data_IF_619424698262
#
_entry.id   IF_619424698262
#
_cell.length_a   1.000
_cell.length_b   1.000
_cell.length_c   1.000
_cell.angle_alpha   90.00
_cell.angle_beta   90.00
_cell.angle_gamma   90.00
#
_symmetry.space_group_name_H-M   'P 1'
#
loop_
_entity.id
_entity.type
_entity.pdbx_description
1 polymer ?
#
# COMPACT_ATOMS: atom_id res chain seq x y z
N UNK A 1 24.73 33.18 -20.34
CA UNK A 1 24.86 31.92 -19.57
C UNK A 1 23.65 32.18 -18.18
N UNK A 2 22.88 31.33 -18.80
CA UNK A 2 21.49 31.20 -17.09
C UNK A 2 21.64 30.64 -16.04
N UNK A 3 22.05 31.61 -14.63
CA UNK A 3 21.70 31.22 -13.28
C UNK A 3 20.90 30.28 -13.05
N UNK A 4 21.37 29.04 -12.47
CA UNK A 4 20.84 27.81 -12.10
C UNK A 4 20.58 28.65 -10.58
N UNK A 5 19.57 29.55 -10.42
CA UNK A 5 18.83 29.78 -8.75
C UNK A 5 19.29 28.31 -8.10
N UNK A 6 19.66 28.65 -6.83
CA UNK A 6 19.98 27.76 -5.56
C UNK A 6 18.32 27.17 -5.44
N UNK A 7 18.27 25.93 -5.30
CA UNK A 7 17.46 25.13 -5.01
C UNK A 7 17.33 25.30 -3.48
N UNK A 8 16.81 25.86 -2.80
CA UNK A 8 15.99 26.12 -1.16
C UNK A 8 16.19 24.69 -0.03
N UNK A 9 17.49 24.40 0.09
CA UNK A 9 16.74 23.31 1.12
C UNK A 9 15.96 23.34 2.20
N UNK A 10 14.42 23.67 2.14
CA UNK A 10 13.55 23.77 2.91
C UNK A 10 14.71 23.11 4.34
N UNK A 11 14.62 24.22 5.38
CA UNK A 11 14.97 23.05 6.64
C UNK A 11 13.80 23.22 7.33
N UNK A 12 13.79 21.29 7.11
CA UNK A 12 12.73 20.69 8.35
C UNK A 12 12.23 21.43 9.34
N UNK A 13 11.18 21.73 9.77
CA UNK A 13 11.31 22.53 11.41
C UNK A 13 11.37 20.93 12.47
N UNK A 14 12.01 21.03 13.05
CA UNK A 14 11.68 20.30 14.43
C UNK A 14 10.43 19.47 14.46
N UNK A 15 9.19 20.22 14.49
CA UNK A 15 7.80 19.80 14.85
C UNK A 15 7.56 18.92 13.88
N UNK A 16 7.53 19.62 12.58
CA UNK A 16 7.30 18.58 11.14
C UNK A 16 7.83 17.30 11.61
N UNK A 17 9.05 17.44 11.77
CA UNK A 17 9.85 16.01 11.29
C UNK A 17 9.61 15.01 12.85
N UNK A 18 8.68 15.47 13.95
CA UNK A 18 8.42 14.58 14.71
C UNK A 18 7.23 14.01 14.89
N UNK A 19 6.36 14.88 14.08
CA UNK A 19 5.06 14.80 13.48
C UNK A 19 4.95 13.67 12.12
N UNK A 20 6.11 13.61 11.61
CA UNK A 20 6.20 12.64 10.49
C UNK A 20 6.55 11.35 11.13
N UNK A 21 7.69 11.12 11.58
CA UNK A 21 7.80 10.19 12.44
C UNK A 21 7.07 9.53 13.05
N UNK A 22 6.15 10.18 13.89
CA UNK A 22 4.65 9.90 14.55
C UNK A 22 4.07 9.18 13.63
N UNK A 23 3.60 9.92 12.42
CA UNK A 23 2.93 9.02 11.34
C UNK A 23 3.47 8.02 10.48
N UNK A 24 4.60 8.14 10.20
CA UNK A 24 5.57 6.83 10.03
C UNK A 24 5.10 5.47 10.86
N UNK A 25 5.89 5.85 12.20
CA UNK A 25 5.51 4.66 13.64
C UNK A 25 4.32 4.02 13.36
N UNK A 26 2.94 4.85 13.00
CA UNK A 26 1.78 4.45 13.34
C UNK A 26 1.17 3.51 11.83
N UNK A 27 1.59 4.59 10.78
CA UNK A 27 1.27 3.24 9.30
C UNK A 27 2.07 1.93 9.22
N UNK A 28 3.36 1.88 10.46
CA UNK A 28 3.99 0.46 10.26
C UNK A 28 3.18 0.00 10.99
N UNK A 29 2.68 0.46 12.36
CA UNK A 29 1.83 -0.53 12.86
C UNK A 29 0.93 -0.78 13.12
N UNK A 30 -0.15 0.01 12.13
CA UNK A 30 -1.50 -0.09 10.92
C UNK A 30 -0.97 -1.33 9.90
N UNK A 31 -0.16 -1.99 9.44
CA UNK A 31 -0.14 -2.59 8.06
C UNK A 31 0.46 -4.05 9.12
N UNK A 32 1.11 -3.93 10.20
CA UNK A 32 1.03 -5.30 11.00
C UNK A 32 0.08 -5.46 11.67
N UNK A 33 -0.31 -4.51 12.40
CA UNK A 33 -2.20 -4.93 12.78
C UNK A 33 -2.98 -5.51 11.79
N UNK A 34 -2.72 -5.01 10.45
CA UNK A 34 -4.08 -5.72 9.63
C UNK A 34 -3.57 -7.08 8.73
N UNK A 35 -2.01 -6.87 8.67
CA UNK A 35 -0.88 -8.39 8.11
C UNK A 35 -1.53 -9.43 9.31
N UNK A 36 -1.45 -9.15 10.71
CA UNK A 36 -1.57 -10.15 11.89
C UNK A 36 -3.44 -10.41 11.78
N UNK A 37 -4.26 -9.62 11.26
CA UNK A 37 -5.57 -9.67 11.02
C UNK A 37 -5.73 -10.49 10.18
N UNK A 38 -5.23 -10.61 8.80
CA UNK A 38 -5.52 -11.88 8.08
C UNK A 38 -4.68 -13.27 8.34
N UNK A 39 -3.29 -12.94 9.11
CA UNK A 39 -2.95 -14.38 9.32
C UNK A 39 -4.34 -14.89 10.08
N UNK A 40 -4.57 -14.52 11.12
CA UNK A 40 -5.12 -14.80 12.34
C UNK A 40 -6.78 -15.18 11.65
N UNK A 41 -7.74 -14.34 10.78
CA UNK A 41 -8.88 -14.77 10.62
C UNK A 41 -8.50 -15.53 9.40
N UNK A 42 -7.72 -15.88 8.46
CA UNK A 42 -7.48 -16.94 7.63
C UNK A 42 -9.01 -16.29 6.34
N UNK A 43 -8.69 -15.37 5.71
CA UNK A 43 -10.16 -15.38 5.25
C UNK A 43 -10.41 -15.93 4.03
N UNK A 44 -9.24 -16.06 3.62
CA UNK A 44 -9.33 -17.17 2.42
C UNK A 44 -8.61 -18.95 3.04
N UNK A 45 -9.53 -19.30 4.16
CA UNK A 45 -8.99 -20.04 4.65
C UNK A 45 -7.49 -20.53 4.71
N UNK A 46 -7.59 -22.10 4.27
CA UNK A 46 -5.66 -22.22 4.19
C UNK A 46 -4.97 -22.05 2.83
N UNK A 47 -5.69 -21.60 2.06
CA UNK A 47 -5.12 -21.53 1.01
C UNK A 47 -4.11 -20.17 1.30
N UNK A 48 -2.78 -20.10 0.74
CA UNK A 48 -1.93 -18.52 0.40
C UNK A 48 -2.61 -17.63 -0.21
N UNK A 49 -2.50 -16.55 -0.06
CA UNK A 49 -3.00 -14.89 -0.67
C UNK A 49 -2.10 -14.05 -0.18
N UNK A 50 -2.15 -12.74 -0.96
CA UNK A 50 -1.67 -11.64 -0.93
C UNK A 50 -1.97 -10.27 0.22
N UNK A 51 -0.88 -9.80 0.46
CA UNK A 51 -1.25 -8.41 1.14
C UNK A 51 -0.86 -7.04 -0.09
N UNK A 52 -1.52 -6.84 -0.49
CA UNK A 52 -1.36 -5.73 -1.71
C UNK A 52 -1.62 -4.67 -0.69
N UNK A 53 -0.20 -3.52 -0.71
CA UNK A 53 -0.15 -1.73 0.00
C UNK A 53 0.12 -1.45 -0.87
N UNK A 54 -1.12 0.37 -1.14
CA UNK A 54 -0.46 0.93 -1.67
C UNK A 54 0.10 2.27 -0.70
N UNK A 55 0.86 2.46 -0.77
CA UNK A 55 1.24 3.25 0.32
C UNK A 55 0.91 4.56 0.61
N UNK A 56 0.49 5.44 -0.60
CA UNK A 56 -0.22 6.44 -1.12
C UNK A 56 -1.26 6.83 -2.25
N UNK A 57 -1.90 6.82 -1.80
CA UNK A 57 -3.08 7.38 -3.15
C UNK A 57 -4.42 8.63 -2.64
N UNK A 58 -4.17 9.63 -3.63
CA UNK A 58 -5.12 10.43 -3.84
C UNK A 58 -6.53 9.62 -3.42
N UNK A 59 -7.61 10.24 -3.05
CA UNK A 59 -8.91 9.83 -3.23
C UNK A 59 -9.76 10.66 -3.82
N UNK A 60 -10.19 10.42 -4.99
CA UNK A 60 -10.88 11.02 -5.90
C UNK A 60 -11.87 11.50 -5.58
N UNK A 61 -12.42 13.04 -5.73
CA UNK A 61 -14.46 13.25 -5.39
C UNK A 61 -15.37 12.02 -5.52
N UNK A 62 -15.13 11.58 -6.40
CA UNK A 62 -16.25 10.56 -6.74
C UNK A 62 -16.20 9.56 -5.58
N UNK A 63 -15.16 8.82 -5.53
CA UNK A 63 -14.72 8.22 -4.46
C UNK A 63 -14.94 8.51 -2.45
N UNK A 64 -15.17 9.53 -2.29
CA UNK A 64 -14.96 10.25 -1.34
C UNK A 64 -16.80 10.47 -1.29
N UNK A 65 -17.45 10.87 -2.19
CA UNK A 65 -18.47 10.87 -2.52
C UNK A 65 -19.02 9.23 -1.75
N UNK A 66 -18.66 8.16 -2.37
CA UNK A 66 -18.99 6.79 -2.07
C UNK A 66 -19.24 6.79 -0.88
N UNK A 67 -18.05 6.95 -0.27
CA UNK A 67 -17.56 6.91 1.36
C UNK A 67 -18.69 7.33 2.11
N UNK A 68 -18.86 8.79 1.70
CA UNK A 68 -20.22 9.43 2.65
C UNK A 68 -21.49 8.54 2.90
N UNK A 69 -22.02 8.00 1.40
CA UNK A 69 -22.87 7.31 1.00
C UNK A 69 -22.79 5.88 1.77
N UNK A 70 -21.36 5.34 1.93
CA UNK A 70 -21.90 4.10 2.40
C UNK A 70 -21.70 4.45 4.65
N UNK A 71 -21.75 5.39 4.21
CA UNK A 71 -21.62 5.45 6.03
C UNK A 71 -20.23 5.38 6.86
N UNK A 72 -19.58 5.81 6.00
CA UNK A 72 -17.95 5.53 6.59
C UNK A 72 -17.56 6.94 6.97
N UNK A 73 -18.00 7.99 6.62
CA UNK A 73 -17.85 9.47 6.83
C UNK A 73 -19.02 10.26 6.95
N UNK A 74 -19.60 11.29 7.98
CA UNK A 74 -20.43 12.07 8.27
C UNK A 74 -20.40 12.71 6.64
N UNK A 75 -19.98 14.04 6.28
CA UNK A 75 -20.03 14.60 5.44
C UNK A 75 -18.43 14.51 4.16
N UNK A 76 -18.34 15.40 3.17
CA UNK A 76 -17.44 14.85 2.11
C UNK A 76 -16.15 15.91 2.63
N UNK A 77 -16.20 16.85 3.79
CA UNK A 77 -14.70 17.30 4.24
C UNK A 77 -14.77 16.97 4.84
N UNK A 78 -15.08 15.55 6.02
CA UNK A 78 -14.53 15.29 6.55
C UNK A 78 -13.28 13.75 5.93
N UNK A 79 -13.77 13.31 4.49
CA UNK A 79 -13.30 12.55 3.95
C UNK A 79 -11.98 12.62 3.78
N UNK A 80 -11.09 11.55 3.97
CA UNK A 80 -9.49 12.10 3.57
C UNK A 80 -9.37 12.42 1.79
N UNK A 81 -8.37 13.00 1.97
CA UNK A 81 -7.74 13.70 0.47
C UNK A 81 -6.82 11.92 -0.18
N UNK A 82 -6.06 11.59 0.64
CA UNK A 82 -4.99 10.43 0.86
C UNK A 82 -5.23 9.58 1.80
N UNK A 83 -4.83 8.31 0.95
CA UNK A 83 -4.99 7.36 1.87
C UNK A 83 -4.07 6.25 1.71
N UNK A 84 -3.16 5.37 2.41
CA UNK A 84 -2.60 4.00 2.45
C UNK A 84 -3.60 3.21 2.36
N UNK A 85 -3.99 2.33 1.19
CA UNK A 85 -4.70 1.42 1.08
C UNK A 85 -4.27 -0.05 0.70
N UNK A 86 -4.60 -0.91 1.74
CA UNK A 86 -4.10 -2.59 1.77
C UNK A 86 -5.46 -3.06 1.48
N UNK A 87 -5.03 -4.01 0.39
CA UNK A 87 -6.05 -5.26 0.16
C UNK A 87 -5.73 -6.62 0.37
N UNK A 88 -6.67 -7.67 0.65
CA UNK A 88 -6.04 -8.98 0.87
C UNK A 88 -6.56 -9.66 -0.78
N UNK A 89 -5.63 -10.32 -1.10
CA UNK A 89 -5.84 -11.04 -2.50
C UNK A 89 -6.00 -11.90 -2.75
N UNK A 90 -6.25 -12.90 -3.84
CA UNK A 90 -6.16 -14.31 -3.98
C UNK A 90 -5.07 -14.50 -4.80
N UNK A 91 -4.79 -13.23 -5.97
CA UNK A 91 -3.96 -13.62 -7.08
C UNK A 91 -3.17 -12.16 -7.15
N UNK A 92 -1.78 -12.16 -7.42
CA UNK A 92 -1.26 -10.83 -7.84
C UNK A 92 -1.41 -9.69 -8.43
N UNK A 93 -1.59 -8.53 -8.21
CA UNK A 93 -2.15 -7.22 -8.78
C UNK A 93 -1.21 -7.14 -9.75
N UNK A 94 -1.47 -6.04 -10.62
CA UNK A 94 -0.48 -5.55 -11.15
C UNK A 94 1.01 -4.63 -10.60
N UNK A 95 1.93 -4.83 -10.99
CA UNK A 95 3.21 -3.93 -10.08
C UNK A 95 2.80 -2.31 -10.73
N UNK A 96 2.51 -1.72 -9.81
CA UNK A 96 3.04 -0.11 -9.96
C UNK A 96 3.58 0.91 -8.11
N UNK A 97 4.21 1.72 -8.99
CA UNK A 97 5.08 2.45 -8.36
C UNK A 97 4.16 2.60 -6.77
N UNK A 98 4.79 3.16 -6.01
CA UNK A 98 4.31 3.08 -4.69
C UNK A 98 3.49 1.91 -3.89
N UNK A 99 3.87 1.05 -4.19
CA UNK A 99 3.35 -0.18 -3.59
C UNK A 99 4.09 -1.65 -3.01
N UNK A 100 3.80 -2.29 -2.28
CA UNK A 100 4.53 -3.71 -1.55
C UNK A 100 3.34 -4.83 -1.89
N UNK A 101 3.70 -6.00 -2.21
CA UNK A 101 2.95 -7.17 -2.36
C UNK A 101 3.67 -8.08 -1.21
N UNK A 102 3.45 -8.55 -0.50
CA UNK A 102 3.47 -9.52 0.41
C UNK A 102 2.56 -10.28 0.36
N UNK A 103 3.49 -12.33 0.32
CA UNK A 103 2.85 -13.22 -0.19
C UNK A 103 2.13 -13.81 1.80
N UNK A 104 1.34 -14.36 1.85
CA UNK A 104 1.14 -14.72 3.18
C UNK A 104 0.34 -16.28 3.11
N UNK A 105 1.40 -17.13 3.93
CA UNK A 105 0.81 -18.64 3.51
C UNK A 105 0.83 -19.19 5.04
N UNK A 106 -0.87 -19.78 5.03
CA UNK A 106 -1.09 -20.27 6.73
C UNK A 106 -0.39 -21.41 6.82
N UNK A 107 0.27 -20.74 8.35
CA UNK A 107 1.37 -22.36 8.87
C UNK A 107 2.59 -21.94 8.60
N UNK A 108 2.87 -21.07 7.74
CA UNK A 108 4.33 -20.52 7.63
C UNK A 108 4.59 -19.83 8.49
N UNK A 109 5.89 -19.94 8.94
CA UNK A 109 7.03 -19.06 10.33
C UNK A 109 6.84 -17.41 9.96
N UNK A 110 7.42 -17.47 8.58
CA UNK A 110 7.61 -16.06 8.00
C UNK A 110 7.02 -15.64 6.87
N UNK A 111 6.39 -15.13 6.43
CA UNK A 111 6.05 -14.02 5.15
C UNK A 111 6.83 -13.68 4.67
N UNK A 112 6.45 -13.23 2.95
CA UNK A 112 7.37 -13.51 2.06
C UNK A 112 7.10 -12.03 0.95
N UNK A 113 7.95 -11.05 1.17
CA UNK A 113 7.54 -9.97 0.14
C UNK A 113 8.33 -9.83 -1.05
N UNK A 114 7.00 -10.11 -2.35
CA UNK A 114 7.03 -10.33 -3.12
C UNK A 114 7.92 -8.86 -3.99
N UNK A 115 7.20 -7.98 -3.67
CA UNK A 115 7.76 -7.04 -4.16
C UNK A 115 7.54 -5.74 -3.23
N UNK A 116 8.82 -4.90 -3.70
CA UNK A 116 8.61 -3.21 -2.86
C UNK A 116 9.26 -1.91 -4.20
N UNK A 117 7.81 -1.60 -4.63
CA UNK A 117 8.44 -0.43 -5.19
C UNK A 117 7.80 0.94 -4.56
N UNK A 118 8.92 1.60 -4.54
CA UNK A 118 8.75 3.43 -3.95
C UNK A 118 8.52 4.03 -5.18
N UNK A 119 7.34 5.33 -4.85
CA UNK A 119 7.82 6.08 -5.46
C UNK A 119 8.26 6.38 -6.67
N UNK A 120 8.67 6.75 -8.20
CA UNK A 120 9.18 6.64 -9.06
C UNK A 120 10.70 7.55 -8.87
N UNK A 121 10.24 9.10 -8.56
CA UNK A 121 10.96 10.11 -8.18
C UNK A 121 11.52 9.49 -7.03
N UNK A 122 11.80 8.56 -6.32
CA UNK A 122 12.70 8.10 -5.46
C UNK A 122 13.36 6.55 -5.31
N UNK A 123 13.58 5.85 -6.60
CA UNK A 123 14.50 5.07 -7.26
C UNK A 123 15.40 5.09 -7.27
N UNK A 124 15.90 6.32 -7.76
CA UNK A 124 17.56 6.24 -7.82
C UNK A 124 18.11 6.47 -6.22
N UNK A 125 17.41 7.29 -4.78
CA UNK A 125 18.17 6.90 -3.74
C UNK A 125 18.36 5.42 -3.28
N UNK A 126 17.61 4.45 -3.72
CA UNK A 126 17.39 3.10 -3.23
C UNK A 126 18.50 2.23 -4.45
N UNK A 127 19.05 2.95 -5.25
CA UNK A 127 20.05 2.43 -6.32
C UNK A 127 21.30 3.28 -5.77
N UNK A 128 21.42 3.63 -5.07
CA UNK A 128 22.69 4.68 -4.50
C UNK A 128 22.97 3.61 -2.97
N UNK A 129 24.43 3.71 -2.29
CA UNK A 129 24.61 2.98 -1.78
C UNK A 129 24.38 3.10 0.12
N UNK A 130 24.10 4.11 -0.15
CA UNK A 130 23.65 4.58 1.14
C UNK A 130 22.34 4.10 1.59
N UNK A 131 21.05 4.14 0.77
CA UNK A 131 19.97 3.66 0.99
C UNK A 131 20.08 2.16 0.06
N UNK A 132 20.70 1.65 -0.34
CA UNK A 132 20.19 0.29 -1.05
C UNK A 132 19.57 -0.53 0.09
N UNK A 133 18.55 -1.05 0.14
CA UNK A 133 17.94 -2.15 0.31
C UNK A 133 17.83 -3.08 -1.11
N UNK A 134 18.54 -4.32 -0.69
CA UNK A 134 18.73 -5.03 -2.26
C UNK A 134 17.03 -5.54 -2.31
N UNK A 135 16.32 -5.76 -1.68
CA UNK A 135 14.42 -6.17 -2.59
C UNK A 135 14.54 -5.01 -3.07
N UNK A 136 14.26 -3.77 -2.77
CA UNK A 136 13.66 -2.86 -3.52
C UNK A 136 14.40 -2.46 -4.47
N UNK A 137 16.60 -2.81 -4.17
CA UNK A 137 16.96 -2.40 -5.52
C UNK A 137 16.67 -3.66 -6.81
N UNK A 138 16.36 -4.77 -6.35
CA UNK A 138 15.91 -6.07 -7.29
C UNK A 138 14.61 -5.63 -8.03
N UNK A 139 13.23 -5.11 -6.74
CA UNK A 139 12.05 -5.11 -7.40
C UNK A 139 12.28 -4.00 -8.24
N UNK A 140 13.00 -2.92 -8.13
CA UNK A 140 12.99 -2.08 -9.27
C UNK A 140 13.47 -1.94 -10.56
N UNK A 141 14.26 -2.70 -10.38
CA UNK A 141 15.38 -3.72 -11.48
C UNK A 141 14.05 -4.85 -12.35
N UNK A 142 13.55 -5.76 -11.91
CA UNK A 142 12.75 -6.36 -12.37
C UNK A 142 11.70 -5.36 -12.86
N UNK A 143 10.98 -4.17 -12.10
CA UNK A 143 10.02 -3.77 -13.19
C UNK A 143 10.35 -3.03 -14.07
N UNK A 144 11.80 -2.35 -13.72
CA UNK A 144 12.33 -1.85 -15.43
C UNK A 144 12.41 -2.49 -16.49
N UNK A 145 12.63 -3.57 -16.19
CA UNK A 145 13.80 -4.44 -17.16
C UNK A 145 12.36 -6.01 -17.85
N UNK A 146 11.95 -6.64 -16.68
CA UNK A 146 11.05 -7.86 -16.34
C UNK A 146 10.09 -7.87 -15.80
N UNK A 147 8.64 -6.67 -16.14
CA UNK A 147 7.53 -6.66 -15.22
C UNK A 147 6.65 -7.80 -15.32
N UNK A 148 7.01 -8.21 -16.72
CA UNK A 148 6.07 -9.55 -16.72
C UNK A 148 6.74 -11.01 -15.81
N UNK A 149 8.32 -10.68 -15.83
CA UNK A 149 8.16 -11.69 -14.24
C UNK A 149 8.28 -11.55 -12.87
N UNK A 150 8.41 -10.29 -12.51
CA UNK A 150 7.33 -9.53 -11.73
C UNK A 150 6.12 -9.87 -11.41
N UNK A 151 4.96 -9.98 -12.39
CA UNK A 151 3.86 -9.99 -12.53
C UNK A 151 3.19 -11.67 -12.84
N UNK A 152 4.39 -12.32 -12.73
CA UNK A 152 4.01 -14.18 -13.30
C UNK A 152 3.35 -14.78 -12.53
N UNK A 153 2.54 -15.28 -12.48
CA UNK A 153 1.15 -16.24 -11.64
C UNK A 153 2.39 -17.09 -11.35
N UNK A 154 1.79 -17.45 -9.48
CA UNK A 154 2.44 -18.64 -8.84
C UNK A 154 1.32 -20.06 -8.70
N UNK A 155 2.03 -20.77 -8.48
CA UNK A 155 1.48 -22.21 -8.31
C UNK A 155 -0.35 -22.19 -8.04
N UNK A 156 -0.06 -21.54 -6.67
CA UNK A 156 -1.55 -21.72 -5.87
C UNK A 156 -2.43 -20.26 -6.29
N UNK A 157 -2.08 -19.19 -7.48
CA UNK A 157 -2.56 -18.14 -7.82
C UNK A 157 -3.80 -19.48 -8.77
N UNK A 158 -5.03 -18.17 -8.79
CA UNK A 158 -6.26 -18.85 -9.37
C UNK A 158 -5.65 -19.07 -10.79
N UNK A 159 -5.17 -19.59 -11.80
CA UNK A 159 -5.27 -20.11 -13.58
C UNK A 159 -6.67 -19.50 -14.22
N UNK A 160 -7.55 -19.45 -13.63
CA UNK A 160 -8.96 -18.95 -14.45
C UNK A 160 -9.87 -18.17 -13.87
N UNK A 161 -10.53 -17.57 -14.63
CA UNK A 161 -11.63 -16.17 -14.04
C UNK A 161 -12.26 -17.43 -12.84
N UNK A 162 -12.83 -18.27 -14.21
CA UNK A 162 -13.94 -19.53 -13.37
C UNK A 162 -13.80 -19.36 -11.92
N UNK A 163 -12.62 -20.21 -11.92
CA UNK A 163 -11.38 -20.50 -10.17
C UNK A 163 -11.69 -18.98 -9.28
N UNK A 164 -11.25 -18.04 -9.90
CA UNK A 164 -11.18 -16.78 -9.22
C UNK A 164 -12.15 -16.77 -8.76
N UNK A 165 -13.42 -16.57 -9.47
CA UNK A 165 -14.83 -16.13 -8.48
C UNK A 165 -15.03 -17.54 -8.20
N UNK A 166 -15.02 -18.44 -8.08
CA UNK A 166 -15.87 -19.57 -7.32
C UNK A 166 -14.94 -20.06 -5.87
N UNK A 167 -13.72 -19.16 -5.89
CA UNK A 167 -12.60 -19.52 -4.52
C UNK A 167 -13.62 -17.65 -4.06
N UNK A 168 -13.68 -16.70 -4.37
CA UNK A 168 -14.09 -15.25 -4.02
C UNK A 168 -15.57 -15.49 -3.20
N UNK A 169 -16.27 -16.37 -4.11
CA UNK A 169 -18.08 -16.74 -4.29
C UNK A 169 -18.18 -17.76 -2.93
N UNK A 170 -16.35 -18.64 -2.62
CA UNK A 170 -16.86 -19.88 -1.15
C UNK A 170 -16.38 -18.67 -0.04
N UNK A 171 -14.83 -17.78 -0.26
CA UNK A 171 -14.39 -17.43 1.04
C UNK A 171 -15.12 -15.98 1.22
N UNK A 172 -15.36 -14.81 -0.21
CA UNK A 172 -16.06 -13.73 0.92
C UNK A 172 -17.31 -13.71 -0.09
N UNK A 173 -18.28 -14.45 -0.36
CA UNK A 173 -19.87 -14.54 -0.39
C UNK A 173 -20.39 -13.25 -0.12
N UNK A 174 -20.46 -12.39 0.79
CA UNK A 174 -20.96 -11.27 1.27
C UNK A 174 -20.27 -9.85 1.03
N UNK A 175 -20.99 -8.62 0.41
CA UNK A 175 -20.11 -7.31 0.60
C UNK A 175 -19.60 -7.32 2.06
N UNK A 176 -19.97 -7.66 3.49
CA UNK A 176 -19.29 -7.50 4.43
C UNK A 176 -18.05 -8.16 4.72
N UNK A 177 -17.78 -9.06 4.06
CA UNK A 177 -16.98 -10.09 4.26
C UNK A 177 -15.98 -9.85 3.20
N UNK A 178 -16.24 -9.05 2.12
CA UNK A 178 -15.67 -8.23 0.82
C UNK A 178 -14.76 -7.26 1.88
N UNK A 179 -15.25 -6.73 2.53
CA UNK A 179 -15.18 -5.20 3.08
C UNK A 179 -14.06 -5.32 4.17
N UNK A 180 -13.83 -6.86 4.68
CA UNK A 180 -13.30 -6.99 5.36
C UNK A 180 -11.99 -7.40 5.01
N UNK A 181 -11.46 -7.23 3.61
CA UNK A 181 -10.48 -7.93 2.83
C UNK A 181 -9.53 -6.38 2.65
N UNK A 182 -10.37 -5.52 2.66
CA UNK A 182 -9.92 -3.79 2.37
C UNK A 182 -9.78 -3.14 3.72
N UNK A 183 -8.54 -2.67 4.01
CA UNK A 183 -8.19 -1.67 5.30
C UNK A 183 -8.02 -0.22 4.12
N UNK A 184 -8.18 0.76 4.14
CA UNK A 184 -7.86 2.15 4.14
C UNK A 184 -7.46 2.87 5.25
N UNK A 185 -6.29 3.79 5.40
CA UNK A 185 -5.94 4.30 6.67
C UNK A 185 -5.75 5.80 5.78
N UNK A 186 -6.31 6.80 6.40
CA UNK A 186 -6.29 8.08 6.00
C UNK A 186 -4.86 8.61 6.31
N UNK A 187 -4.16 9.53 5.65
CA UNK A 187 -3.10 10.10 5.50
C UNK A 187 -2.94 11.51 5.83
N UNK A 188 -3.64 11.83 6.89
CA UNK A 188 -3.40 13.48 7.07
C UNK A 188 -2.11 14.33 7.05
N UNK A 189 -2.20 14.67 5.59
CA UNK A 189 -1.26 16.10 5.83
C UNK A 189 -0.85 16.10 7.43
N UNK A 190 0.27 16.71 7.17
CA UNK A 190 0.75 17.58 8.65
C UNK A 190 -0.43 18.91 8.45
N UNK A 191 -0.89 19.38 9.08
CA UNK A 191 -1.70 20.75 9.25
C UNK A 191 -0.13 21.60 8.66
N UNK A 192 -0.47 22.31 7.67
CA UNK A 192 0.53 24.19 7.62
C UNK A 192 -0.33 24.77 8.55
N UNK A 193 0.47 24.90 10.32
CA UNK A 193 0.44 25.09 11.01
C UNK A 193 0.45 26.85 10.09
N UNK A 194 -0.58 27.53 9.83
CA UNK A 194 -0.27 29.05 9.50
C UNK A 194 0.43 29.33 10.57
N UNK A 195 1.91 30.21 9.76
CA UNK A 195 2.10 31.23 10.84
C UNK A 195 1.68 32.39 10.67
N UNK A 196 1.06 33.09 11.48
CA UNK A 196 0.52 34.19 12.10
C UNK A 196 1.31 35.31 11.61
N UNK A 197 1.27 36.06 11.39
CA UNK A 197 1.87 37.03 10.72
C UNK A 197 2.33 37.78 11.32
#
# INVERSE_FOLDING_TARGET
MKDIKGIALKKLNKLETHDRKICFQKHQTDVGAFLQDIIDNKPFGNRPCYLHIIHKRSVGEDERVALVRQGEYDNIEDTPVACMWMQARLSKPEATPNTTLIKITPGAEEVRIIWSLPEEHLWNLFQTSMFRDDLTSRSINMYKMNKRGLEALEEDDPKTKDEFTGLMNQFAKTPAQRKKLVRRIPIYAPRETAIPD
#
